data_IF_601559469659
#
_entry.id   IF_601559469659
#
_cell.length_a   1.000
_cell.length_b   1.000
_cell.length_c   1.000
_cell.angle_alpha   90.00
_cell.angle_beta   90.00
_cell.angle_gamma   90.00
#
_symmetry.space_group_name_H-M   'P 1'
#
loop_
_entity.id
_entity.type
_entity.pdbx_description
1 polymer ?
#
# COMPACT_ATOMS: atom_id res chain seq x y z
N UNK A 1 -9.84 25.56 4.88
CA UNK A 1 -8.82 24.54 4.97
C UNK A 1 -8.01 24.63 3.42
N UNK A 2 -6.76 24.97 2.94
CA UNK A 2 -6.37 25.29 2.09
C UNK A 2 -5.18 24.11 1.79
N UNK A 3 -5.90 22.58 1.44
CA UNK A 3 -4.93 21.07 1.22
C UNK A 3 -4.72 22.27 -0.13
N UNK A 4 -2.61 22.07 0.08
CA UNK A 4 -1.87 22.44 -1.03
C UNK A 4 -2.15 21.68 -2.88
N UNK A 5 -3.69 21.38 -3.18
CA UNK A 5 -4.14 20.56 -4.43
C UNK A 5 -3.13 20.61 -5.50
N UNK A 6 -3.14 22.13 -5.63
CA UNK A 6 -2.50 22.18 -7.40
C UNK A 6 -0.87 21.50 -7.44
N UNK A 7 -0.12 21.68 -6.71
CA UNK A 7 1.50 20.72 -6.65
C UNK A 7 1.66 18.97 -6.67
N UNK A 8 0.21 18.52 -6.64
CA UNK A 8 0.18 17.28 -6.24
C UNK A 8 -0.38 16.42 -7.13
N UNK A 9 0.10 16.03 -8.02
CA UNK A 9 -0.55 15.16 -8.93
C UNK A 9 -2.13 14.11 -9.09
N UNK A 10 -1.85 13.40 -7.78
CA UNK A 10 -2.95 12.49 -7.29
C UNK A 10 -4.21 13.40 -6.92
N UNK A 11 -3.49 14.03 -5.93
CA UNK A 11 -4.70 15.16 -4.96
C UNK A 11 -5.71 15.65 -6.32
N UNK A 12 -4.84 16.55 -7.39
CA UNK A 12 -5.61 17.15 -8.39
C UNK A 12 -6.34 15.94 -9.34
N UNK A 13 -6.15 14.37 -9.44
CA UNK A 13 -6.86 13.69 -10.23
C UNK A 13 -8.13 13.47 -9.44
N UNK A 14 -8.24 13.43 -7.82
CA UNK A 14 -9.03 12.85 -7.16
C UNK A 14 -10.46 14.06 -7.05
N UNK A 15 -9.69 15.46 -7.21
CA UNK A 15 -10.70 16.29 -6.86
C UNK A 15 -12.17 16.45 -7.25
N UNK A 16 -12.32 15.79 -8.62
CA UNK A 16 -13.56 15.57 -9.04
C UNK A 16 -14.42 14.75 -8.95
N UNK A 17 -13.75 13.65 -8.14
CA UNK A 17 -14.68 12.69 -7.28
C UNK A 17 -14.76 12.95 -5.83
N UNK A 18 -14.72 13.99 -5.09
CA UNK A 18 -14.31 14.16 -4.22
C UNK A 18 -15.99 15.26 -4.18
N UNK A 19 -15.76 15.54 -5.42
CA UNK A 19 -16.82 17.06 -5.43
C UNK A 19 -18.00 16.67 -5.94
N UNK A 20 -18.16 15.16 -6.75
CA UNK A 20 -19.48 14.16 -6.87
C UNK A 20 -19.63 12.97 -6.10
N UNK A 21 -19.26 12.77 -5.83
CA UNK A 21 -19.09 11.17 -4.65
C UNK A 21 -20.32 11.03 -4.33
N UNK A 22 -21.50 10.01 -4.53
CA UNK A 22 -22.82 10.02 -4.22
C UNK A 22 -22.49 8.56 -3.14
N UNK A 23 -21.61 7.85 -3.41
CA UNK A 23 -21.23 6.77 -1.95
C UNK A 23 -20.82 6.69 -0.75
N UNK A 24 -19.86 7.67 -1.00
CA UNK A 24 -18.57 7.95 0.39
C UNK A 24 -18.80 9.87 0.60
N UNK A 25 -19.03 9.80 1.25
CA UNK A 25 -18.75 11.01 2.34
C UNK A 25 -17.48 11.03 3.59
N UNK A 26 -17.31 11.90 3.69
CA UNK A 26 -16.05 12.43 4.42
C UNK A 26 -17.17 13.64 5.79
N UNK A 27 -17.16 13.06 6.77
CA UNK A 27 -17.45 13.46 8.34
C UNK A 27 -16.75 14.59 8.78
N UNK A 28 -16.44 15.78 8.72
CA UNK A 28 -15.47 16.59 9.18
C UNK A 28 -15.38 16.87 10.62
N UNK A 29 -16.49 16.55 11.41
CA UNK A 29 -16.83 17.02 13.07
C UNK A 29 -15.89 15.79 13.29
N UNK A 30 -15.88 14.43 12.88
CA UNK A 30 -15.01 12.76 13.37
C UNK A 30 -13.67 13.58 13.16
N UNK A 31 -13.17 14.06 12.25
CA UNK A 31 -11.73 14.11 11.71
C UNK A 31 -10.88 15.13 12.74
N UNK A 32 -11.94 16.12 13.34
CA UNK A 32 -11.18 17.01 14.30
C UNK A 32 -11.02 16.41 16.27
N UNK A 33 -12.48 15.32 16.29
CA UNK A 33 -12.25 14.72 17.40
C UNK A 33 -11.03 13.67 17.55
N UNK A 34 -10.85 12.62 16.39
CA UNK A 34 -9.67 12.21 15.74
C UNK A 34 -8.56 12.66 16.30
N UNK A 35 -8.00 13.79 15.51
CA UNK A 35 -7.19 14.53 15.64
C UNK A 35 -6.49 15.41 16.61
N UNK A 36 -7.31 15.58 17.60
CA UNK A 36 -7.47 15.89 18.79
C UNK A 36 -6.56 15.27 19.66
N UNK A 37 -6.27 14.08 19.62
CA UNK A 37 -5.69 13.04 20.79
C UNK A 37 -4.74 12.60 19.70
N UNK A 38 -4.40 13.08 17.97
CA UNK A 38 -3.09 12.63 17.56
C UNK A 38 -1.72 13.17 18.17
N UNK A 39 -0.41 12.80 18.50
CA UNK A 39 0.69 12.92 19.04
C UNK A 39 1.85 12.20 18.44
N UNK A 40 2.91 12.90 18.61
CA UNK A 40 3.85 12.18 18.15
C UNK A 40 4.31 11.01 18.78
N UNK A 41 4.17 10.13 19.70
CA UNK A 41 3.86 8.36 20.12
C UNK A 41 3.12 7.71 18.91
N UNK A 42 2.02 8.29 18.31
CA UNK A 42 1.35 7.89 17.11
C UNK A 42 1.87 7.82 15.78
N UNK A 43 3.22 8.60 15.85
CA UNK A 43 3.92 8.47 14.65
C UNK A 43 5.06 6.78 14.79
N UNK A 44 4.41 6.37 13.73
CA UNK A 44 5.05 5.04 13.70
C UNK A 44 5.46 4.38 12.37
N UNK A 45 6.60 3.64 12.00
CA UNK A 45 6.61 3.17 10.77
C UNK A 45 6.03 1.91 10.67
N UNK A 46 4.89 1.22 10.07
CA UNK A 46 3.81 0.09 10.30
C UNK A 46 4.70 -1.36 9.56
N UNK A 47 6.21 -1.22 8.92
CA UNK A 47 6.73 -2.60 8.67
C UNK A 47 8.06 -2.36 9.99
N UNK A 48 7.89 -1.43 11.18
CA UNK A 48 8.40 -1.43 12.04
C UNK A 48 8.08 -2.43 13.16
N UNK A 49 6.40 -2.64 12.99
CA UNK A 49 5.59 -3.77 13.82
C UNK A 49 5.77 -5.06 13.04
N UNK A 50 6.17 -5.11 12.21
CA UNK A 50 6.64 -6.55 11.51
C UNK A 50 6.93 -8.09 12.94
N UNK A 51 6.16 -8.88 12.88
CA UNK A 51 7.26 -9.79 13.50
C UNK A 51 8.33 -10.60 12.55
N UNK A 52 9.00 -10.38 11.94
CA UNK A 52 10.17 -10.16 10.94
C UNK A 52 11.09 -9.45 11.02
N UNK A 53 12.41 -9.47 11.09
CA UNK A 53 12.96 -8.82 11.28
C UNK A 53 14.13 -8.80 10.07
N UNK A 54 15.03 -7.87 9.21
CA UNK A 54 15.67 -7.71 8.13
C UNK A 54 16.81 -7.15 8.30
N UNK A 55 17.38 -6.89 9.62
CA UNK A 55 18.66 -6.68 9.87
C UNK A 55 19.85 -7.15 9.21
N UNK A 56 19.00 -8.55 8.89
CA UNK A 56 20.82 -9.34 8.56
C UNK A 56 21.06 -9.49 7.59
N UNK A 57 19.83 -8.58 6.51
CA UNK A 57 20.17 -8.41 5.25
C UNK A 57 21.10 -6.59 4.96
N UNK A 58 21.86 -7.14 3.69
CA UNK A 58 22.47 -6.31 3.55
C UNK A 58 21.43 -5.02 3.45
N UNK A 59 22.05 -3.45 2.84
CA UNK A 59 21.33 -2.62 2.45
C UNK A 59 20.56 -2.88 0.75
N UNK A 60 21.43 -3.76 -0.12
CA UNK A 60 20.84 -4.10 -1.67
C UNK A 60 20.07 -5.40 -1.55
N UNK A 61 19.78 -6.20 -0.46
CA UNK A 61 18.69 -7.32 -0.02
C UNK A 61 17.98 -6.39 0.55
N UNK A 62 17.91 -5.68 1.21
CA UNK A 62 16.55 -4.84 2.02
C UNK A 62 15.86 -3.99 1.00
N UNK A 63 16.69 -3.29 -0.02
CA UNK A 63 16.22 -2.65 -0.91
C UNK A 63 15.13 -3.67 -1.90
N UNK A 64 15.53 -4.74 -2.39
CA UNK A 64 14.99 -5.80 -3.47
C UNK A 64 14.31 -6.51 -2.68
N UNK A 65 13.85 -6.64 -1.08
CA UNK A 65 13.00 -7.15 -0.69
C UNK A 65 11.88 -6.26 -0.54
N UNK A 66 12.14 -5.11 0.01
CA UNK A 66 10.77 -4.38 -0.41
C UNK A 66 10.34 -3.93 -2.11
N UNK A 67 11.13 -4.01 -2.49
CA UNK A 67 10.35 -4.07 -3.88
C UNK A 67 10.35 -5.33 -4.37
N UNK A 68 10.14 -6.69 -4.17
CA UNK A 68 9.65 -7.87 -4.30
C UNK A 68 8.31 -8.24 -3.85
N UNK A 69 8.25 -7.24 -1.96
CA UNK A 69 6.98 -7.50 -1.43
C UNK A 69 6.17 -6.54 -2.09
N UNK A 70 6.55 -5.12 -2.32
CA UNK A 70 5.69 -3.92 -2.82
C UNK A 70 5.13 -5.08 -4.68
N UNK A 71 5.43 -5.37 -5.02
CA UNK A 71 5.44 -5.96 -5.99
C UNK A 71 4.42 -6.81 -6.51
N UNK A 72 4.03 -7.57 -4.93
CA UNK A 72 3.27 -8.69 -4.66
C UNK A 72 2.05 -8.33 -3.57
N UNK A 73 2.21 -7.31 -2.78
CA UNK A 73 1.60 -6.99 -1.92
C UNK A 73 0.06 -6.37 -2.20
N UNK A 74 -0.68 -7.39 -2.56
CA UNK A 74 -1.97 -7.27 -2.44
C UNK A 74 -3.22 -8.17 -2.10
N UNK A 75 -4.36 -8.08 -2.01
CA UNK A 75 -5.56 -9.07 -2.27
C UNK A 75 -5.09 -9.95 -1.18
N UNK A 76 -5.23 -9.82 -0.17
CA UNK A 76 -4.62 -11.22 0.69
C UNK A 76 -6.00 -12.02 1.16
N UNK A 77 -7.64 -11.64 1.26
CA UNK A 77 -8.80 -11.64 2.04
C UNK A 77 -9.52 -12.71 0.51
N UNK A 78 -10.43 -13.60 1.36
CA UNK A 78 -10.83 -14.46 0.56
C UNK A 78 -11.74 -15.53 1.75
N UNK A 79 -12.16 -16.84 1.08
CA UNK A 79 -13.13 -17.64 2.04
C UNK A 79 -13.10 -19.12 1.45
N UNK A 80 -12.16 -19.76 2.10
CA UNK A 80 -11.34 -19.14 3.65
C UNK A 80 -10.48 -18.65 3.22
N UNK A 81 -10.02 -17.24 4.32
CA UNK A 81 -8.54 -16.53 4.29
C UNK A 81 -7.16 -16.92 3.65
N UNK A 82 -6.43 -16.89 3.03
CA UNK A 82 -5.46 -16.91 2.91
C UNK A 82 -4.16 -16.89 4.28
N UNK A 83 -3.72 -18.25 4.95
CA UNK A 83 -2.84 -17.98 5.92
C UNK A 83 -1.53 -18.76 5.95
N UNK A 84 -0.59 -18.30 6.30
CA UNK A 84 0.19 -19.14 6.29
C UNK A 84 0.79 -19.24 7.71
N UNK A 85 1.62 -20.79 7.99
CA UNK A 85 2.48 -21.33 9.15
C UNK A 85 3.99 -20.92 8.61
N UNK A 86 4.87 -20.46 9.84
CA UNK A 86 5.92 -19.96 10.20
C UNK A 86 6.23 -19.88 11.33
N UNK A 87 7.55 -20.52 11.63
CA UNK A 87 7.87 -20.49 13.16
C UNK A 87 7.25 -20.95 14.03
N UNK A 88 6.32 -21.88 13.95
CA UNK A 88 5.49 -22.05 14.88
C UNK A 88 4.60 -21.30 15.28
N UNK A 89 4.17 -20.54 14.17
CA UNK A 89 2.87 -19.15 13.92
C UNK A 89 1.87 -18.82 12.93
N UNK A 90 1.21 -18.64 13.69
CA UNK A 90 0.07 -18.34 12.00
C UNK A 90 0.22 -17.13 12.02
N UNK A 91 0.41 -16.60 10.34
CA UNK A 91 0.11 -15.60 9.46
C UNK A 91 -0.89 -15.24 9.07
N UNK A 92 -1.28 -13.81 8.61
CA UNK A 92 -1.96 -13.19 7.14
C UNK A 92 -1.71 -12.14 6.66
N UNK A 93 -2.35 -12.00 5.66
CA UNK A 93 -1.88 -10.87 5.12
C UNK A 93 -0.85 -9.85 4.74
N UNK A 94 -0.68 -9.27 5.22
CA UNK A 94 1.47 -8.09 4.85
C UNK A 94 2.21 -9.04 5.34
N UNK A 95 1.45 -9.17 7.00
CA UNK A 95 2.54 -10.08 7.46
C UNK A 95 2.93 -11.90 6.80
N UNK A 96 1.93 -11.84 6.59
CA UNK A 96 1.85 -13.59 5.95
C UNK A 96 2.75 -13.53 4.63
N UNK A 97 2.84 -12.52 3.81
CA UNK A 97 3.70 -11.97 2.81
C UNK A 97 4.82 -11.66 3.17
N UNK A 98 4.93 -11.36 4.01
CA UNK A 98 6.71 -10.93 4.79
C UNK A 98 7.26 -11.95 5.12
N UNK A 99 6.09 -13.34 6.18
CA UNK A 99 6.68 -14.14 6.57
C UNK A 99 6.94 -15.69 5.27
N UNK A 100 6.47 -15.39 4.06
CA UNK A 100 6.89 -16.31 3.01
C UNK A 100 7.92 -15.75 2.25
N UNK A 101 8.57 -14.24 2.20
CA UNK A 101 9.58 -13.97 1.66
C UNK A 101 10.52 -14.49 2.15
N UNK A 102 10.46 -13.84 3.82
CA UNK A 102 11.97 -14.39 4.82
C UNK A 102 11.87 -15.90 4.83
N UNK A 103 10.74 -16.99 5.00
CA UNK A 103 11.14 -18.40 4.92
C UNK A 103 11.70 -18.41 3.42
N UNK A 104 11.43 -17.94 2.28
CA UNK A 104 12.36 -18.22 1.35
C UNK A 104 13.90 -17.96 0.95
N UNK A 105 14.15 -16.57 1.72
CA UNK A 105 15.49 -16.54 2.15
C UNK A 105 15.80 -17.37 3.64
N UNK A 106 15.60 -17.74 3.88
CA UNK A 106 16.48 -18.67 5.07
C UNK A 106 16.17 -20.06 4.81
N UNK A 107 15.37 -20.57 3.21
CA UNK A 107 15.78 -21.78 2.88
C UNK A 107 16.73 -21.28 1.71
N UNK A 108 17.05 -20.18 1.85
CA UNK A 108 18.10 -20.10 0.31
C UNK A 108 17.57 -19.96 -1.10
N UNK A 109 16.26 -19.55 -1.05
CA UNK A 109 15.81 -19.17 -2.55
C UNK A 109 16.52 -17.62 -2.71
N UNK A 110 16.74 -17.77 -4.00
CA UNK A 110 17.43 -16.20 -4.52
C UNK A 110 16.18 -15.48 -4.76
N UNK A 111 15.05 -15.27 -3.63
CA UNK A 111 13.90 -14.68 -4.63
C UNK A 111 14.03 -13.16 -4.44
N UNK A 112 14.94 -12.64 -4.40
CA UNK A 112 15.67 -11.26 -4.27
C UNK A 112 16.90 -11.08 -5.58
N UNK A 113 16.46 -11.45 -6.07
CA UNK A 113 17.66 -12.31 -7.67
C UNK A 113 16.84 -11.74 -8.63
N UNK A 114 17.26 -10.69 -9.56
CA UNK A 114 16.15 -10.24 -10.66
C UNK A 114 15.64 -11.25 -11.70
N UNK A 115 17.78 -12.10 -11.96
CA UNK A 115 17.44 -13.30 -12.93
C UNK A 115 16.67 -13.99 -12.32
N UNK A 116 16.27 -14.50 -10.80
CA UNK A 116 15.87 -16.19 -10.77
C UNK A 116 14.55 -14.94 -10.68
N UNK A 117 14.00 -14.02 -10.13
CA UNK A 117 12.69 -13.69 -10.53
C UNK A 117 11.67 -13.65 -11.58
N UNK A 118 12.51 -12.94 -13.21
CA UNK A 118 12.56 -13.15 -14.52
C UNK A 118 12.12 -14.83 -14.97
N UNK A 119 12.51 -16.02 -14.38
CA UNK A 119 12.21 -17.23 -14.46
C UNK A 119 11.50 -18.11 -13.82
N UNK A 120 11.46 -17.40 -12.30
CA UNK A 120 10.67 -18.24 -11.20
C UNK A 120 9.26 -19.33 -11.70
N UNK A 121 9.38 -20.64 -11.79
CA UNK A 121 8.15 -21.06 -12.05
C UNK A 121 7.28 -20.91 -11.06
N UNK A 122 5.95 -21.95 -11.74
CA UNK A 122 4.51 -21.99 -11.22
C UNK A 122 4.81 -22.67 -9.59
N UNK A 123 5.53 -23.44 -9.95
CA UNK A 123 5.90 -24.73 -8.56
C UNK A 123 6.78 -23.83 -7.66
N UNK A 124 8.09 -23.25 -8.10
CA UNK A 124 8.43 -22.60 -7.40
C UNK A 124 7.65 -21.53 -6.44
N UNK A 125 7.31 -20.25 -7.32
CA UNK A 125 6.11 -19.50 -6.39
C UNK A 125 5.45 -20.50 -5.59
N UNK A 126 4.63 -20.94 -6.18
CA UNK A 126 3.62 -21.93 -4.90
C UNK A 126 4.41 -22.30 -4.50
N UNK A 127 5.76 -22.95 -3.82
CA UNK A 127 6.38 -23.39 -2.51
C UNK A 127 6.54 -21.94 -1.68
N UNK A 128 7.18 -20.79 -2.26
CA UNK A 128 7.29 -19.73 -1.71
C UNK A 128 6.45 -19.22 -0.62
N UNK A 129 5.09 -19.64 -1.82
CA UNK A 129 3.70 -18.22 -1.34
C UNK A 129 3.09 -19.90 -0.86
N UNK A 130 2.99 -20.91 -0.20
CA UNK A 130 2.37 -21.64 0.37
C UNK A 130 1.92 -21.26 1.99
N UNK A 131 0.34 -21.68 1.66
CA UNK A 131 -0.58 -21.27 2.46
C UNK A 131 -1.71 -22.52 3.01
N UNK A 132 -2.19 -22.14 3.83
CA UNK A 132 -3.50 -23.43 3.90
C UNK A 132 -4.24 -23.46 2.51
N UNK A 133 -4.38 -22.34 1.88
CA UNK A 133 -5.05 -22.24 0.06
C UNK A 133 -4.19 -21.47 -0.88
N UNK A 134 -4.32 -21.91 -1.87
CA UNK A 134 -3.95 -21.39 -3.15
C UNK A 134 -4.06 -19.60 -2.81
N UNK A 135 -3.12 -18.63 -3.04
CA UNK A 135 -3.46 -17.03 -2.25
C UNK A 135 -4.10 -16.84 -4.04
N UNK A 136 -5.17 -15.55 -3.65
CA UNK A 136 -6.28 -14.81 -4.54
C UNK A 136 -5.02 -13.97 -5.48
N UNK A 137 -5.47 -14.37 -6.68
CA UNK A 137 -4.32 -13.49 -7.79
C UNK A 137 -3.22 -14.20 -7.97
N UNK A 138 -2.84 -15.26 -7.90
CA UNK A 138 -1.83 -16.02 -7.87
C UNK A 138 -0.83 -15.79 -8.95
N UNK A 139 -1.40 -16.17 -10.19
CA UNK A 139 -1.13 -16.16 -11.68
C UNK A 139 -0.98 -14.57 -12.23
N UNK A 140 -1.36 -14.08 -11.77
CA UNK A 140 -1.13 -12.18 -11.93
C UNK A 140 0.39 -12.07 -10.85
N UNK A 141 0.58 -12.87 -9.60
CA UNK A 141 1.51 -12.10 -9.16
C UNK A 141 3.03 -13.28 -9.47
N UNK A 142 2.79 -14.22 -10.33
CA UNK A 142 3.77 -14.99 -10.92
C UNK A 142 4.21 -13.97 -11.97
N UNK A 143 3.26 -13.73 -13.32
CA UNK A 143 2.96 -12.35 -14.12
C UNK A 143 4.24 -11.78 -13.64
N UNK A 144 3.67 -10.52 -12.46
CA UNK A 144 4.65 -9.69 -12.53
C UNK A 144 6.12 -9.73 -11.75
N UNK A 145 6.18 -10.78 -10.83
CA UNK A 145 7.54 -11.44 -10.89
C UNK A 145 8.28 -11.64 -11.82
N UNK A 146 8.33 -12.43 -12.71
CA UNK A 146 8.57 -12.46 -13.70
C UNK A 146 8.88 -11.09 -14.99
N UNK A 147 7.60 -10.41 -15.31
CA UNK A 147 8.27 -9.32 -15.92
C UNK A 147 8.31 -8.08 -15.09
N UNK A 148 8.77 -7.93 -14.07
CA UNK A 148 10.10 -6.37 -12.81
C UNK A 148 11.21 -7.66 -12.98
N UNK A 149 11.29 -8.89 -12.62
CA UNK A 149 12.53 -9.62 -12.95
C UNK A 149 13.28 -8.98 -14.49
N UNK A 150 12.65 -9.43 -15.74
CA UNK A 150 12.94 -9.11 -16.73
C UNK A 150 13.67 -7.76 -16.74
N UNK A 151 12.48 -6.99 -16.73
CA UNK A 151 12.72 -5.25 -16.37
C UNK A 151 14.13 -5.17 -15.62
N UNK A 152 14.13 -5.05 -14.78
CA UNK A 152 15.53 -5.40 -13.87
C UNK A 152 16.59 -6.04 -14.56
N UNK A 153 16.59 -7.33 -15.19
CA UNK A 153 17.66 -7.50 -15.66
C UNK A 153 18.31 -6.67 -16.74
N UNK A 154 17.07 -6.25 -17.39
CA UNK A 154 17.26 -5.74 -18.87
C UNK A 154 18.42 -4.08 -19.07
N UNK A 155 17.01 -3.14 -18.20
CA UNK A 155 17.11 -1.84 -17.78
C UNK A 155 18.18 -1.44 -16.80
N UNK A 156 18.14 -2.00 -15.57
CA UNK A 156 18.82 -1.52 -14.11
C UNK A 156 19.79 -3.01 -13.56
N UNK A 157 20.43 -3.42 -14.85
CA UNK A 157 21.41 -4.53 -13.88
C UNK A 157 21.18 -5.66 -13.28
N UNK A 158 20.17 -6.03 -13.02
CA UNK A 158 19.39 -6.72 -12.08
C UNK A 158 19.25 -6.26 -10.96
N UNK A 159 19.76 -4.62 -10.74
CA UNK A 159 19.27 -4.52 -8.93
C UNK A 159 18.67 -3.20 -9.16
N UNK A 160 17.88 -3.06 -8.25
CA UNK A 160 16.90 -2.18 -7.68
C UNK A 160 17.77 -0.46 -7.46
N UNK A 161 18.61 -1.00 -6.91
CA UNK A 161 19.30 0.32 -6.30
C UNK A 161 19.69 1.66 -7.91
N UNK A 162 19.89 0.43 -8.33
CA UNK A 162 20.12 1.58 -9.72
C UNK A 162 19.03 2.39 -10.46
N UNK A 163 17.22 1.87 -9.60
CA UNK A 163 16.52 2.96 -10.16
C UNK A 163 16.62 3.92 -9.33
N UNK A 164 16.83 3.54 -7.90
CA UNK A 164 16.54 5.12 -7.09
C UNK A 164 17.73 5.93 -7.39
N UNK A 165 19.34 5.45 -7.64
CA UNK A 165 20.34 5.91 -8.56
C UNK A 165 19.94 6.88 -9.48
N UNK A 166 18.97 6.30 -10.60
CA UNK A 166 18.71 7.00 -11.53
C UNK A 166 17.34 7.97 -11.43
N UNK A 167 16.92 7.93 -10.28
CA UNK A 167 16.08 8.53 -9.88
C UNK A 167 16.25 9.97 -9.30
N UNK A 168 17.86 10.16 -9.06
CA UNK A 168 18.49 11.38 -8.52
C UNK A 168 17.62 11.70 -7.17
N UNK A 169 17.82 10.52 -6.47
CA UNK A 169 17.00 10.54 -4.61
C UNK A 169 15.69 11.54 -5.14
N UNK A 170 15.28 11.43 -5.76
CA UNK A 170 13.62 12.52 -6.03
C UNK A 170 12.75 11.48 -5.51
N UNK A 171 11.82 12.06 -5.09
CA UNK A 171 9.80 11.16 -4.94
C UNK A 171 9.54 11.20 -6.46
N UNK A 172 9.21 12.04 -6.57
CA UNK A 172 8.65 11.67 -7.86
C UNK A 172 9.08 11.46 -9.45
N UNK A 173 10.45 11.56 -9.40
CA UNK A 173 11.27 11.01 -10.13
C UNK A 173 10.95 9.37 -10.20
N UNK A 174 11.47 9.14 -8.91
CA UNK A 174 11.27 7.88 -8.44
C UNK A 174 9.89 7.26 -9.05
N UNK A 175 8.86 7.77 -8.43
CA UNK A 175 7.60 7.51 -8.77
C UNK A 175 7.51 7.28 -10.10
N UNK A 176 8.19 8.40 -11.28
CA UNK A 176 7.54 8.06 -12.32
C UNK A 176 8.32 7.04 -13.38
N UNK A 177 9.16 6.48 -12.76
CA UNK A 177 10.22 5.55 -13.41
C UNK A 177 9.89 4.41 -13.40
N UNK A 178 8.83 4.40 -12.10
CA UNK A 178 8.40 2.80 -11.78
C UNK A 178 7.01 2.51 -12.44
N UNK A 179 6.49 3.20 -12.40
CA UNK A 179 5.39 3.70 -13.21
C UNK A 179 5.15 3.49 -14.79
N UNK A 180 6.33 4.02 -15.00
CA UNK A 180 6.88 3.63 -16.55
C UNK A 180 7.61 2.51 -16.73
N UNK A 181 8.37 1.76 -15.96
CA UNK A 181 9.11 0.63 -16.10
C UNK A 181 8.52 -0.61 -16.00
N UNK A 182 7.58 -0.09 -14.87
CA UNK A 182 6.74 -1.60 -14.15
C UNK A 182 5.55 -1.35 -14.13
N UNK A 183 4.67 -1.77 -15.10
CA UNK A 183 3.17 -1.91 -15.41
C UNK A 183 2.05 -2.03 -14.57
N UNK A 184 2.87 -2.90 -13.50
CA UNK A 184 1.90 -3.28 -12.41
C UNK A 184 1.85 -2.44 -11.58
N UNK A 185 2.34 -1.10 -11.22
CA UNK A 185 2.50 0.03 -10.44
C UNK A 185 1.57 1.08 -11.28
N UNK A 186 1.42 1.10 -12.42
CA UNK A 186 0.56 2.01 -13.11
C UNK A 186 -0.89 1.98 -12.75
N UNK A 187 -1.17 2.31 -11.20
CA UNK A 187 -2.90 2.38 -10.66
C UNK A 187 -3.27 3.38 -10.93
N UNK A 188 -4.31 3.18 -12.31
CA UNK A 188 -4.91 4.39 -12.31
C UNK A 188 -6.81 3.92 -12.98
N UNK A 189 -7.17 5.01 -12.99
CA UNK A 189 -9.18 4.64 -12.95
C UNK A 189 -9.25 6.02 -13.51
N UNK A 190 -10.72 5.68 -14.18
CA UNK A 190 -11.66 6.71 -14.87
C UNK A 190 -13.27 6.91 -13.91
N UNK A 191 -13.26 7.94 -13.17
CA UNK A 191 -14.40 7.88 -12.59
C UNK A 191 -14.88 9.00 -13.77
N UNK A 192 -16.69 8.45 -14.21
CA UNK A 192 -16.91 8.85 -15.25
C UNK A 192 -15.62 9.53 -16.37
N UNK A 193 -16.05 10.53 -16.63
CA UNK A 193 -15.07 11.55 -17.84
C UNK A 193 -13.14 11.60 -17.29
N UNK A 194 -13.09 11.55 -16.14
CA UNK A 194 -11.98 11.95 -15.29
C UNK A 194 -11.17 11.04 -15.16
N UNK A 195 -9.83 11.07 -15.14
CA UNK A 195 -8.81 10.08 -15.03
C UNK A 195 -8.49 10.89 -13.49
N UNK A 196 -8.56 9.77 -12.40
CA UNK A 196 -8.18 9.39 -11.05
C UNK A 196 -6.59 8.62 -11.71
N UNK A 197 -5.87 9.12 -10.53
CA UNK A 197 -4.83 8.63 -10.03
C UNK A 197 -4.36 8.28 -8.44
N UNK A 198 -4.43 6.86 -8.33
CA UNK A 198 -4.23 6.15 -6.91
C UNK A 198 -2.23 5.76 -6.69
N UNK A 199 -2.05 5.21 -7.69
CA UNK A 199 -0.51 4.74 -7.52
C UNK A 199 0.00 4.22 -6.12
N UNK A 200 -1.03 3.44 -5.32
CA UNK A 200 -0.86 2.83 -4.07
C UNK A 200 0.61 2.41 -3.63
N UNK A 201 0.83 1.20 -4.75
CA UNK A 201 1.78 0.19 -4.52
C UNK A 201 3.03 1.00 -4.85
N UNK A 202 3.12 1.99 -5.38
CA UNK A 202 4.12 2.60 -5.72
C UNK A 202 4.57 3.68 -4.80
N UNK A 203 3.81 4.53 -4.26
CA UNK A 203 3.80 5.26 -2.97
C UNK A 203 4.56 4.30 -2.10
N UNK A 204 3.52 3.44 -1.39
CA UNK A 204 4.28 2.63 -0.03
C UNK A 204 5.53 2.50 -0.44
N UNK A 205 5.46 1.52 -1.85
CA UNK A 205 7.01 0.73 -1.69
C UNK A 205 7.94 2.51 -1.88
N UNK A 206 7.63 3.18 -2.20
CA UNK A 206 8.76 4.47 -2.20
C UNK A 206 9.04 4.74 -0.26
N UNK A 207 7.81 4.65 0.08
CA UNK A 207 8.02 4.86 1.97
C UNK A 207 8.54 3.98 2.59
N UNK A 208 8.25 2.73 1.85
CA UNK A 208 8.82 1.47 2.84
C UNK A 208 10.26 1.33 2.46
N UNK A 209 11.00 2.43 1.60
CA UNK A 209 12.38 2.53 0.50
C UNK A 209 12.70 3.78 2.31
N UNK A 210 12.00 4.94 2.40
CA UNK A 210 12.47 5.84 3.08
C UNK A 210 12.79 5.83 3.98
N UNK A 211 11.61 4.78 5.06
CA UNK A 211 11.37 4.46 6.29
C UNK A 211 12.74 3.60 6.63
N UNK A 212 12.84 2.66 6.19
CA UNK A 212 13.44 1.29 6.19
C UNK A 212 14.92 1.77 6.41
N UNK A 213 15.61 3.08 6.19
CA UNK A 213 17.21 3.21 5.76
C UNK A 213 16.84 4.78 6.57
N UNK A 214 16.38 5.03 7.45
CA UNK A 214 16.18 6.11 8.57
C UNK A 214 16.86 7.22 8.32
N UNK A 215 17.80 8.01 7.46
CA UNK A 215 18.25 8.99 6.88
C UNK A 215 19.60 8.33 6.08
N UNK A 216 20.05 7.21 6.34
CA UNK A 216 21.15 6.39 5.32
C UNK A 216 21.11 6.23 4.17
N UNK A 217 22.00 6.10 3.49
CA UNK A 217 22.05 5.71 1.93
C UNK A 217 20.80 5.80 1.30
N UNK A 218 19.87 5.33 1.08
CA UNK A 218 18.68 5.10 0.07
C UNK A 218 17.86 6.00 0.35
N UNK A 219 17.81 6.67 1.84
CA UNK A 219 16.86 7.67 2.72
C UNK A 219 16.57 8.75 2.39
N UNK A 220 17.59 9.71 1.39
CA UNK A 220 18.17 10.87 1.20
C UNK A 220 16.97 11.66 0.03
N UNK A 221 15.76 10.44 0.01
CA UNK A 221 14.36 11.10 -0.98
C UNK A 221 14.44 12.30 -0.88
N UNK A 222 14.29 13.62 -2.24
CA UNK A 222 13.78 14.86 -1.57
C UNK A 222 12.06 14.47 -1.96
N UNK A 223 11.45 15.66 -1.09
CA UNK A 223 10.05 15.68 -1.65
C UNK A 223 9.22 14.78 -1.02
N UNK A 224 9.92 13.94 -0.11
CA UNK A 224 9.08 12.65 0.63
C UNK A 224 7.60 13.18 0.80
N UNK A 225 7.41 14.25 1.59
CA UNK A 225 6.26 14.75 1.99
C UNK A 225 4.88 15.09 0.76
N UNK A 226 5.56 15.01 -0.22
CA UNK A 226 4.34 14.83 -1.54
C UNK A 226 3.51 13.47 -1.96
N UNK A 227 4.30 12.43 -1.10
CA UNK A 227 3.61 11.29 -0.87
C UNK A 227 2.01 11.14 -0.19
N UNK A 228 0.99 10.78 -0.69
CA UNK A 228 -0.32 10.72 -0.33
C UNK A 228 -0.61 9.06 0.84
N UNK A 229 -1.97 9.17 0.55
CA UNK A 229 -2.03 7.78 1.78
C UNK A 229 -2.25 6.65 0.79
N UNK A 230 -1.90 5.98 1.21
CA UNK A 230 -1.52 4.35 0.07
C UNK A 230 -3.39 3.49 0.46
N UNK A 231 -3.90 4.14 -0.22
CA UNK A 231 -5.44 4.01 -0.39
C UNK A 231 -5.78 2.38 -1.09
N UNK A 232 -6.09 0.98 0.14
CA UNK A 232 -6.10 0.23 0.37
C UNK A 232 -8.03 -0.22 0.22
N UNK A 233 -8.11 -1.69 1.22
CA UNK A 233 -9.50 -1.95 1.98
C UNK A 233 -8.94 -1.53 3.19
N UNK A 234 -8.14 -1.87 3.90
CA UNK A 234 -8.07 -1.55 5.31
C UNK A 234 -8.11 -0.39 6.06
N UNK A 235 -7.33 0.97 5.29
CA UNK A 235 -7.61 2.11 5.63
C UNK A 235 -9.10 2.81 5.60
N UNK A 236 -9.42 2.57 4.73
CA UNK A 236 -11.21 2.91 4.40
C UNK A 236 -12.23 2.39 5.64
N UNK A 237 -11.92 0.70 5.96
CA UNK A 237 -12.08 -0.07 7.19
C UNK A 237 -12.05 0.92 8.31
N UNK A 238 -11.29 1.14 8.38
CA UNK A 238 -10.66 2.17 9.74
C UNK A 238 -11.22 3.38 9.97
N UNK A 239 -10.99 4.10 8.91
CA UNK A 239 -11.73 5.22 8.76
C UNK A 239 -13.29 5.61 9.21
N UNK A 240 -13.91 4.40 8.24
CA UNK A 240 -15.48 4.15 8.62
C UNK A 240 -15.86 3.75 10.02
N UNK A 241 -15.06 2.62 10.52
CA UNK A 241 -14.76 2.32 12.24
C UNK A 241 -14.90 3.98 13.24
N UNK A 242 -14.30 4.58 12.35
CA UNK A 242 -13.80 6.30 13.18
C UNK A 242 -15.01 6.88 12.48
N UNK A 243 -16.13 6.86 12.05
CA UNK A 243 -17.44 7.61 11.69
C UNK A 243 -16.68 8.79 10.72
N UNK A 244 -15.17 8.45 10.13
CA UNK A 244 -14.67 9.81 9.47
C UNK A 244 -15.31 9.94 8.27
N UNK A 245 -15.55 8.31 7.47
CA UNK A 245 -15.91 8.22 6.33
C UNK A 245 -17.70 7.02 6.52
N UNK A 246 -18.23 7.99 5.76
CA UNK A 246 -20.02 7.57 5.71
C UNK A 246 -20.37 6.76 4.37
N UNK A 247 -20.88 5.72 4.93
CA UNK A 247 -21.40 4.98 2.75
C UNK A 247 -22.28 5.52 2.85
N UNK A 248 -22.88 5.11 1.63
CA UNK A 248 -24.62 5.37 1.13
C UNK A 248 -25.34 3.49 1.85
N UNK A 249 -26.27 4.17 2.02
CA UNK A 249 -27.32 2.66 2.49
C UNK A 249 -26.57 1.20 1.86
N UNK A 250 -27.08 1.85 0.42
CA UNK A 250 -26.57 0.87 -0.75
C UNK A 250 -25.33 -0.12 -0.80
N UNK A 251 -24.28 1.11 -0.76
CA UNK A 251 -22.77 0.69 -0.51
C UNK A 251 -22.44 0.04 0.89
N UNK A 252 -23.07 0.57 1.84
CA UNK A 252 -22.91 0.30 3.44
C UNK A 252 -23.31 -1.03 3.41
N UNK A 253 -24.70 -1.95 2.74
CA UNK A 253 -25.30 -2.89 2.71
C UNK A 253 -24.53 -4.28 2.19
N UNK A 254 -23.74 -3.81 0.68
CA UNK A 254 -22.69 -4.72 0.04
C UNK A 254 -22.21 -4.53 1.02
N UNK A 255 -21.19 -3.65 1.38
CA UNK A 255 -20.04 -4.44 2.25
C UNK A 255 -20.14 -4.64 3.40
N UNK A 256 -21.36 -4.63 4.48
CA UNK A 256 -21.51 -5.69 5.34
C UNK A 256 -21.99 -6.72 5.34
N UNK A 257 -22.67 -7.25 4.40
CA UNK A 257 -22.85 -8.71 3.76
C UNK A 257 -21.55 -9.46 3.25
N UNK A 258 -20.48 -8.28 2.47
CA UNK A 258 -19.66 -9.38 1.82
C UNK A 258 -19.47 -9.14 0.70
N UNK A 259 -20.41 -8.46 -0.19
CA UNK A 259 -20.83 -8.77 -1.55
C UNK A 259 -19.29 -7.58 -2.06
N UNK A 260 -18.62 -8.84 -2.77
CA UNK A 260 -17.76 -7.86 -3.96
C UNK A 260 -18.15 -6.35 -4.35
N UNK A 261 -17.55 -5.63 -4.54
CA UNK A 261 -17.75 -4.45 -5.59
C UNK A 261 -16.67 -4.84 -6.66
N UNK A 262 -16.62 -4.16 -8.04
CA UNK A 262 -15.99 -4.01 -9.18
C UNK A 262 -14.73 -3.09 -9.22
N UNK A 263 -13.81 -3.70 -9.21
CA UNK A 263 -12.61 -2.62 -9.80
C UNK A 263 -13.10 -1.48 -10.47
N UNK A 264 -12.74 -0.49 -10.34
CA UNK A 264 -12.54 0.73 -11.20
C UNK A 264 -14.63 1.03 -11.07
N UNK A 265 -14.80 0.46 -10.18
CA UNK A 265 -16.71 1.22 -10.06
C UNK A 265 -16.53 2.26 -9.25
N UNK A 266 -17.45 3.09 -9.43
CA UNK A 266 -17.63 4.68 -8.63
C UNK A 266 -17.40 4.11 -7.14
N UNK A 267 -18.39 3.40 -6.76
CA UNK A 267 -18.12 2.63 -5.19
C UNK A 267 -16.81 2.55 -4.88
N UNK A 268 -15.62 1.97 -5.31
CA UNK A 268 -14.69 1.29 -5.58
C UNK A 268 -13.60 2.74 -5.63
N UNK A 269 -13.89 3.37 -6.88
CA UNK A 269 -13.04 4.87 -6.60
C UNK A 269 -13.41 6.07 -5.81
N UNK A 270 -14.67 6.03 -5.48
CA UNK A 270 -15.22 6.98 -4.18
C UNK A 270 -14.62 6.45 -3.08
N UNK A 271 -14.67 5.31 -2.70
CA UNK A 271 -13.67 4.95 -1.31
C UNK A 271 -12.23 5.21 -1.40
N UNK A 272 -11.83 4.78 -1.63
CA UNK A 272 -10.34 5.16 -2.40
C UNK A 272 -9.73 6.43 -2.26
N UNK A 273 -10.80 7.65 -2.86
CA UNK A 273 -10.47 8.75 -3.29
C UNK A 273 -10.94 9.39 -1.94
N UNK A 274 -11.78 9.17 -1.38
CA UNK A 274 -12.12 9.58 -0.19
C UNK A 274 -10.90 9.32 0.92
N UNK A 275 -10.77 8.30 0.93
CA UNK A 275 -9.53 7.93 2.37
C UNK A 275 -8.38 8.93 2.07
N UNK A 276 -8.02 9.20 0.66
CA UNK A 276 -6.63 9.94 0.45
C UNK A 276 -7.68 11.44 0.65
N UNK A 277 -7.78 11.48 0.64
CA UNK A 277 -8.51 12.93 1.17
C UNK A 277 -8.77 13.47 2.28
N UNK A 278 -9.45 12.37 3.14
CA UNK A 278 -9.80 12.30 4.40
C UNK A 278 -8.60 12.30 5.43
N UNK A 279 -7.02 11.59 5.12
CA UNK A 279 -6.08 11.38 5.83
C UNK A 279 -4.96 12.68 5.12
N UNK A 280 -5.12 13.52 4.22
CA UNK A 280 -4.91 14.72 3.73
C UNK A 280 -5.73 15.88 4.70
N UNK A 281 -7.17 16.04 5.23
CA UNK A 281 -7.65 16.78 6.20
C UNK A 281 -7.36 16.39 7.21
N UNK A 282 -6.92 15.11 7.83
CA UNK A 282 -6.16 14.74 8.79
C UNK A 282 -4.80 15.66 9.48
N UNK A 283 -4.12 15.28 8.17
CA UNK A 283 -2.69 16.35 8.00
C UNK A 283 -2.73 17.66 8.61
N UNK A 284 -3.53 18.09 7.68
CA UNK A 284 -3.46 19.54 8.14
C UNK A 284 -3.99 20.25 9.38
N UNK A 285 -5.02 19.20 9.73
CA UNK A 285 -5.49 19.25 11.55
C UNK A 285 -4.54 19.17 12.66
N UNK A 286 -3.55 18.06 11.96
CA UNK A 286 -2.52 17.43 13.30
C UNK A 286 -1.00 18.86 12.71
N UNK A 287 -0.63 19.14 11.52
CA UNK A 287 0.24 19.79 11.33
C UNK A 287 0.28 21.09 12.45
N UNK A 288 -0.28 21.78 12.87
CA UNK A 288 0.37 22.49 14.19
C UNK A 288 0.69 22.23 15.26
N UNK A 289 0.47 21.16 15.40
CA UNK A 289 1.10 20.36 16.36
C UNK A 289 2.39 19.23 16.07
N UNK A 290 2.34 18.93 14.71
CA UNK A 290 3.38 18.10 14.45
C UNK A 290 3.73 18.75 13.30
N UNK A 291 5.03 19.71 13.17
CA UNK A 291 5.00 20.54 11.46
C UNK A 291 5.21 19.61 10.68
N UNK A 292 6.35 18.22 10.78
CA UNK A 292 6.32 17.79 9.97
C UNK A 292 5.47 16.35 9.26
N UNK A 293 4.33 16.19 10.03
CA UNK A 293 3.75 14.90 9.93
C UNK A 293 3.67 14.76 8.38
N UNK A 294 3.48 13.55 7.97
CA UNK A 294 3.59 13.64 6.40
C UNK A 294 1.55 12.43 6.50
N UNK A 295 1.07 12.55 5.18
CA UNK A 295 0.11 11.80 5.07
C UNK A 295 0.57 9.74 5.36
N UNK A 296 1.79 9.50 5.36
CA UNK A 296 2.65 7.88 5.48
C UNK A 296 2.38 7.82 7.00
N UNK A 297 2.60 9.05 7.59
CA UNK A 297 2.24 8.70 8.99
C UNK A 297 1.58 8.66 9.47
N UNK A 298 0.27 9.38 9.24
CA UNK A 298 -1.32 9.15 9.13
C UNK A 298 -1.68 7.47 8.85
N UNK A 299 -1.22 7.36 7.61
CA UNK A 299 -1.75 6.24 6.93
C UNK A 299 -1.01 4.93 7.73
N UNK A 300 0.07 4.90 8.51
CA UNK A 300 0.49 3.78 9.29
C UNK A 300 -0.02 3.51 10.29
N UNK A 301 -0.30 4.85 11.11
CA UNK A 301 -1.28 5.12 12.44
C UNK A 301 -2.47 4.08 11.79
N UNK A 302 -3.27 4.71 11.03
CA UNK A 302 -4.80 4.23 10.90
C UNK A 302 -4.61 2.34 10.62
N UNK A 303 -3.38 1.79 9.62
CA UNK A 303 -2.95 1.00 9.22
C UNK A 303 -3.03 -0.25 10.73
N UNK A 304 -2.13 0.02 11.56
CA UNK A 304 -1.52 -0.56 12.62
C UNK A 304 -2.95 -0.41 13.67
N UNK A 305 -3.79 0.72 14.13
CA UNK A 305 -5.04 0.71 14.64
C UNK A 305 -5.80 -0.85 14.13
N UNK A 306 -5.70 -0.11 12.69
CA UNK A 306 -6.70 -1.77 11.94
C UNK A 306 -6.43 -3.27 12.39
N UNK A 307 -4.86 -3.44 13.03
CA UNK A 307 -4.57 -4.68 13.68
C UNK A 307 -5.30 -4.72 14.56
N UNK A 308 -6.01 -3.65 15.93
CA UNK A 308 -6.87 -3.88 16.92
C UNK A 308 -7.87 -4.50 16.60
N UNK A 309 -8.57 -6.00 16.27
CA UNK A 309 -9.93 -6.14 15.78
C UNK A 309 -10.25 -6.26 17.21
N UNK A 310 -11.78 -5.46 16.77
CA UNK A 310 -12.99 -5.45 17.72
C UNK A 310 -14.22 -6.62 17.16
N UNK A 311 -14.69 -6.63 17.71
CA UNK A 311 -16.07 -7.72 17.63
C UNK A 311 -17.31 -6.93 16.76
N UNK A 312 -17.08 -5.63 17.43
CA UNK A 312 -17.77 -4.13 16.19
C UNK A 312 -17.29 -3.62 15.02
N UNK A 313 -16.34 -4.54 14.45
CA UNK A 313 -15.43 -3.86 13.46
C UNK A 313 -16.34 -4.40 12.22
N UNK A 314 -17.19 -3.17 11.46
CA UNK A 314 -17.41 -3.59 10.35
C UNK A 314 -16.34 -4.17 8.88
N UNK A 315 -16.80 -5.05 8.37
CA UNK A 315 -16.24 -5.56 7.08
C UNK A 315 -15.36 -4.63 6.13
N UNK A 316 -14.59 -4.73 5.93
CA UNK A 316 -13.78 -4.26 4.53
C UNK A 316 -14.09 -4.33 3.20
N UNK A 317 -14.27 -3.08 2.33
CA UNK A 317 -14.33 -3.67 0.92
C UNK A 317 -14.21 -4.86 0.75
N UNK A 318 -14.47 -5.34 -0.43
CA UNK A 318 -14.31 -6.51 -1.27
C UNK A 318 -13.89 -6.55 -2.61
N UNK A 319 -12.66 -5.73 -3.29
CA UNK A 319 -12.19 -5.40 -4.47
C UNK A 319 -11.12 -6.51 -4.35
N UNK A 320 -11.50 -7.69 -6.27
CA UNK A 320 -10.58 -8.15 -6.11
C UNK A 320 -9.60 -7.53 -6.99
N UNK A 321 -8.63 -6.93 -7.11
CA UNK A 321 -7.34 -5.78 -7.69
C UNK A 321 -5.83 -6.46 -7.44
N UNK A 322 -4.96 -6.45 -8.27
CA UNK A 322 -3.46 -6.26 -8.30
C UNK A 322 -3.15 -4.90 -7.42
N UNK A 323 -4.04 -3.71 -7.52
CA UNK A 323 -3.37 -2.60 -7.16
C UNK A 323 -3.14 -2.50 -5.28
N UNK A 324 -4.17 -3.22 -4.56
CA UNK A 324 -4.17 -3.17 -3.23
C UNK A 324 -4.50 -4.77 -2.46
#
# INVERSE_FOLDING_TARGET
MVIKVEENKILKSIKPVIKLAEHVRIIEENIEAVCKDFNSQNVQYWMAASPFNLSDLNDKEKLNFIFVFNSINFCYWGKPKWTIEYEGNQYDGAWGMIGCLRRAIDNKVPILQAKYLAKISEGELKEILKGNILIPLFEERLKILQENGKVLEEKYKGDFASIVEKAKKDTLNLLEIIISDFPSFNDVAFYKEYKVLFYKRVQLLISDIYRTFEGENYDKLKNIELLTAFSDYKIPQVLRKLKILEYSPELASKIDNQIPILSGSEEEIEIRANTIWAIEMMKEKIKPKIPNITSMDIDSYLWLLGQNKSPDDKPYHLTRTIFY
#
